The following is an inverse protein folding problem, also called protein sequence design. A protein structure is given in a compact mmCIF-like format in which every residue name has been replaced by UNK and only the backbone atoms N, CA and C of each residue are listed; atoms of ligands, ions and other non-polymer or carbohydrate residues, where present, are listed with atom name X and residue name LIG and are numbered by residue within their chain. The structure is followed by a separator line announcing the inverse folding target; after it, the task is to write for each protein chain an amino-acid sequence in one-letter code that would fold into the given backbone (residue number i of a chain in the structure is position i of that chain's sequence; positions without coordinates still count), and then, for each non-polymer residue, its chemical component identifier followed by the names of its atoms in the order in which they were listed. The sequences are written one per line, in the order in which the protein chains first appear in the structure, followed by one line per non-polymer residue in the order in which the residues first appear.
data_IF_721566987810
#
_entry.id   IF_721566987810
#
_cell.length_a   1.000
_cell.length_b   1.000
_cell.length_c   1.000
_cell.angle_alpha   90.00
_cell.angle_beta   90.00
_cell.angle_gamma   90.00
#
_symmetry.space_group_name_H-M   'P 1'
#
loop_
_entity.id
_entity.type
_entity.pdbx_description
1 polymer ?
#
# COMPACT_ATOMS: atom_id res chain seq x y z
N UNK A 1 12.12 12.68 -10.49
CA UNK A 1 11.09 12.11 -9.79
C UNK A 1 10.61 12.30 -10.82
N UNK A 2 9.62 11.34 -11.92
CA UNK A 2 8.61 11.17 -12.16
C UNK A 2 7.03 11.81 -11.74
N UNK A 3 6.15 12.39 -12.53
CA UNK A 3 4.66 11.65 -11.83
C UNK A 3 4.67 10.44 -11.87
N UNK A 4 3.61 9.77 -10.75
CA UNK A 4 2.95 8.44 -10.27
C UNK A 4 4.23 7.78 -10.05
N UNK A 5 5.61 8.14 -9.82
CA UNK A 5 6.53 7.49 -9.27
C UNK A 5 6.36 6.98 -7.58
N UNK A 6 5.50 8.07 -6.78
CA UNK A 6 5.49 7.63 -5.38
C UNK A 6 4.18 6.36 -5.24
N UNK A 7 3.07 6.67 -6.44
CA UNK A 7 2.13 5.71 -6.33
C UNK A 7 2.96 4.31 -6.58
N UNK A 8 3.90 4.21 -7.68
CA UNK A 8 4.66 2.95 -7.96
C UNK A 8 5.20 2.36 -6.85
N UNK A 9 6.01 3.46 -5.88
CA UNK A 9 6.81 2.80 -4.91
C UNK A 9 5.47 2.35 -3.47
N UNK A 10 4.98 3.08 -3.19
CA UNK A 10 3.61 2.40 -2.41
C UNK A 10 3.32 1.34 -2.66
N UNK A 11 3.12 0.96 -4.17
CA UNK A 11 2.50 -0.52 -4.37
C UNK A 11 3.61 -1.55 -4.10
N UNK A 12 4.54 -0.92 -4.61
CA UNK A 12 5.94 -2.11 -4.86
C UNK A 12 6.10 -2.36 -3.43
N UNK A 13 6.04 -1.65 -1.74
CA UNK A 13 6.25 -1.93 -0.83
C UNK A 13 5.30 -2.17 -0.13
N UNK A 14 3.90 -2.17 -0.78
CA UNK A 14 3.05 -3.20 -0.22
C UNK A 14 3.14 -4.12 -0.50
N UNK A 15 2.91 -4.65 -1.70
CA UNK A 15 3.64 -5.92 -2.27
C UNK A 15 4.39 -6.98 -1.62
N UNK A 16 5.95 -5.63 -1.52
CA UNK A 16 6.94 -6.33 -0.27
C UNK A 16 6.86 -7.07 0.97
N UNK A 17 5.84 -5.97 1.39
CA UNK A 17 4.92 -6.36 2.82
C UNK A 17 4.35 -7.18 2.67
N UNK A 18 3.65 -7.71 1.84
CA UNK A 18 2.47 -8.73 1.90
C UNK A 18 3.18 -10.34 1.54
N UNK A 19 3.92 -10.10 0.59
CA UNK A 19 5.06 -11.10 0.28
C UNK A 19 5.84 -11.59 1.73
N UNK A 20 5.87 -10.66 2.25
CA UNK A 20 7.31 -11.09 3.56
C UNK A 20 6.71 -11.68 4.89
N UNK A 21 5.07 -11.74 5.09
CA UNK A 21 4.24 -12.33 5.08
C UNK A 21 3.49 -13.42 4.80
N UNK A 22 3.71 -14.01 3.48
CA UNK A 22 2.81 -14.97 2.92
C UNK A 22 1.41 -14.04 3.21
N UNK A 23 1.36 -13.38 2.45
CA UNK A 23 -0.66 -13.08 2.52
C UNK A 23 -0.67 -12.80 0.99
N UNK A 24 -1.77 -13.24 0.59
CA UNK A 24 -2.44 -12.84 -0.47
C UNK A 24 -3.00 -11.27 -0.47
N UNK A 25 -3.50 -10.51 -1.78
CA UNK A 25 -3.87 -9.63 -1.48
C UNK A 25 -5.55 -9.77 -0.65
N UNK A 26 -5.70 -10.36 -1.05
CA UNK A 26 -6.93 -10.08 -0.35
C UNK A 26 -7.40 -10.69 1.29
N UNK A 27 -5.87 -11.67 1.97
CA UNK A 27 -5.68 -11.74 2.89
C UNK A 27 -5.13 -10.14 3.78
N UNK A 28 -4.48 -9.34 2.98
CA UNK A 28 -4.17 -8.12 3.44
C UNK A 28 -5.04 -7.52 3.78
N UNK A 29 -5.85 -7.06 2.45
CA UNK A 29 -7.22 -6.48 2.00
C UNK A 29 -8.27 -6.85 3.27
N UNK A 30 -8.44 -7.66 4.02
CA UNK A 30 -9.24 -8.28 5.03
C UNK A 30 -8.65 -7.75 6.18
N UNK A 31 -7.30 -7.49 6.69
CA UNK A 31 -6.89 -7.52 8.19
C UNK A 31 -6.16 -6.10 8.06
N UNK A 32 -6.75 -5.24 6.79
CA UNK A 32 -6.60 -3.76 7.11
C UNK A 32 -7.51 -2.90 6.53
N UNK A 33 -8.91 -3.46 6.68
CA UNK A 33 -9.93 -3.31 6.18
C UNK A 33 -10.37 -2.68 5.10
N UNK A 34 -9.63 -3.11 4.20
CA UNK A 34 -10.01 -2.33 2.39
C UNK A 34 -10.58 -3.34 1.85
N UNK A 35 -11.20 -2.86 0.51
CA UNK A 35 -11.53 -3.51 -0.31
C UNK A 35 -10.39 -4.37 -1.01
N UNK A 36 -10.74 -5.56 -1.40
CA UNK A 36 -9.54 -6.11 -2.37
C UNK A 36 -9.28 -5.02 -3.70
N UNK A 37 -10.01 -5.15 -4.45
CA UNK A 37 -10.48 -4.25 -5.74
C UNK A 37 -9.25 -3.19 -5.28
N UNK A 38 -9.36 -2.11 -4.39
CA UNK A 38 -8.35 -1.11 -4.23
C UNK A 38 -7.30 -1.55 -3.65
N UNK A 39 -6.75 -2.81 -2.88
CA UNK A 39 -5.79 -3.34 -2.85
C UNK A 39 -5.01 -3.68 -3.58
N UNK A 40 -5.58 -4.23 -5.36
CA UNK A 40 -4.97 -4.73 -6.50
C UNK A 40 -4.57 -3.02 -6.75
N UNK A 41 -5.51 -2.06 -6.84
CA UNK A 41 -5.26 -0.57 -7.64
C UNK A 41 -4.25 -0.28 -6.70
N UNK A 42 -3.95 -0.24 -5.67
CA UNK A 42 -2.49 0.31 -4.65
C UNK A 42 -1.56 -0.06 -4.90
N UNK A 43 -1.69 -1.81 -5.63
CA UNK A 43 -0.17 -2.75 -5.32
C UNK A 43 -0.15 -1.81 -7.14
N UNK A 44 -0.62 -1.91 -8.01
CA UNK A 44 -0.45 -1.00 -9.51
C UNK A 44 0.03 0.33 -9.49
N UNK A 45 -0.06 0.93 -8.89
CA UNK A 45 0.08 2.33 -8.67
C UNK A 45 -0.67 3.11 -9.12
N UNK A 46 -2.18 2.81 -9.02
CA UNK A 46 -3.24 3.67 -9.86
C UNK A 46 -3.99 4.20 -8.96
N UNK A 47 -3.61 4.08 -7.55
CA UNK A 47 -4.28 5.28 -6.66
C UNK A 47 -3.45 6.82 -6.61
N UNK A 48 -3.97 7.53 -6.56
CA UNK A 48 -3.82 8.65 -5.72
C UNK A 48 -4.07 8.66 -4.40
N UNK A 49 -2.87 9.16 -3.98
CA UNK A 49 -3.48 9.10 -2.10
C UNK A 49 -3.15 10.61 -1.95
N UNK A 50 -3.95 10.54 -0.81
CA UNK A 50 -2.87 12.31 -0.01
C UNK A 50 -2.16 11.79 1.06
N UNK A 51 -1.47 12.86 1.73
CA UNK A 51 -0.79 12.51 2.57
C UNK A 51 -1.61 11.75 4.14
N UNK A 52 -2.50 11.76 4.02
CA UNK A 52 -3.54 11.58 5.14
C UNK A 52 -4.08 10.18 4.90
N UNK A 53 -3.79 9.76 4.10
CA UNK A 53 -4.41 8.65 3.21
C UNK A 53 -3.56 7.73 3.00
N UNK A 54 -1.88 8.11 3.08
CA UNK A 54 -0.65 7.43 3.40
C UNK A 54 -0.76 7.02 4.99
N UNK A 55 -0.49 7.92 5.03
CA UNK A 55 -0.30 7.89 7.26
C UNK A 55 -1.53 7.06 7.74
N UNK A 56 -2.81 6.83 7.23
CA UNK A 56 -3.69 5.44 7.68
C UNK A 56 -3.46 4.65 7.39
N UNK A 57 -2.65 4.16 5.85
CA UNK A 57 -2.53 3.21 5.43
C UNK A 57 -1.62 2.04 6.53
N UNK A 58 -0.35 3.26 6.44
CA UNK A 58 1.18 2.98 7.46
C UNK A 58 0.63 2.13 8.60
N UNK A 59 -0.48 3.17 9.28
CA UNK A 59 -1.16 3.08 10.76
C UNK A 59 -1.85 1.40 10.67
N UNK A 60 -2.35 1.07 9.54
CA UNK A 60 -3.12 0.01 9.43
C UNK A 60 -2.23 -1.23 9.73
N UNK A 61 -1.63 -0.80 8.83
CA UNK A 61 0.09 -1.78 8.92
C UNK A 61 1.01 -1.86 9.46
N UNK A 62 0.73 -0.89 10.33
CA UNK A 62 1.75 -1.14 11.50
C UNK A 62 3.17 -0.95 11.76
N UNK A 63 3.15 0.81 10.44
CA UNK A 63 4.53 0.45 9.46
C UNK A 63 4.63 2.11 9.75
N UNK A 64 5.97 2.76 9.75
CA UNK A 64 6.42 4.18 9.42
C UNK A 64 5.77 4.50 8.24
N UNK A 65 5.47 5.83 8.14
CA UNK A 65 4.65 6.05 6.90
C UNK A 65 5.69 6.04 5.67
N UNK A 66 7.34 6.71 6.21
CA UNK A 66 8.50 6.48 5.23
C UNK A 66 8.61 5.19 5.03
N UNK A 67 8.38 3.95 5.31
CA UNK A 67 8.54 3.04 5.42
C UNK A 67 7.65 2.25 3.57
N UNK A 68 6.49 3.25 3.63
CA UNK A 68 6.09 2.83 2.46
C UNK A 68 6.26 3.60 0.89
N UNK A 69 7.19 4.72 1.30
CA UNK A 69 7.15 5.96 0.31
C UNK A 69 8.79 5.53 0.00
N UNK A 70 9.69 5.06 0.81
CA UNK A 70 11.25 4.60 0.10
C UNK A 70 11.11 3.40 -0.80
#
# INVERSE_FOLDING_TARGET
MAEGDLQRTIGRNLRAYRDARGLSQEALAVAIHVHRTYMGSLERGERNLTLRSVERLAARLEIEPMELLQ
#
